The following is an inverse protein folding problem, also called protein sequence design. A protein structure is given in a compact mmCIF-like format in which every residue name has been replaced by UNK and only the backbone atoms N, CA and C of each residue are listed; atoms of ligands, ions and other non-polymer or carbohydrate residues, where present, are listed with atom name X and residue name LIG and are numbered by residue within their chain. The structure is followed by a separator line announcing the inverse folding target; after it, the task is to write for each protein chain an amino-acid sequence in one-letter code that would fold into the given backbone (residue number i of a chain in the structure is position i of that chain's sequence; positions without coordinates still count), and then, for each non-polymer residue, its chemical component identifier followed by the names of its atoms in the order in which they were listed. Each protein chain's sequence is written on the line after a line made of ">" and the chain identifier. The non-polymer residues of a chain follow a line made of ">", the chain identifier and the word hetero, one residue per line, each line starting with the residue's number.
data_IF_318183036400
#
_entry.id   IF_318183036400
#
_cell.length_a   1.000
_cell.length_b   1.000
_cell.length_c   1.000
_cell.angle_alpha   90.00
_cell.angle_beta   90.00
_cell.angle_gamma   90.00
#
_symmetry.space_group_name_H-M   'P 1'
#
loop_
_entity.id
_entity.type
_entity.pdbx_description
1 polymer ?
#
# COMPACT_ATOMS: atom_id res chain seq x y z
N UNK A 1 -11.54 -54.75 16.48
CA UNK A 1 -11.29 -53.68 16.51
C UNK A 1 -11.46 -52.94 15.21
N UNK A 2 -12.64 -51.75 15.22
CA UNK A 2 -12.85 -50.99 13.90
C UNK A 2 -12.27 -50.35 13.58
N UNK A 3 -12.46 -49.57 12.30
CA UNK A 3 -11.49 -48.71 11.74
C UNK A 3 -11.53 -47.61 12.07
N UNK A 4 -13.23 -47.70 12.34
CA UNK A 4 -13.53 -46.23 13.23
C UNK A 4 -12.93 -45.45 14.68
N UNK A 5 -12.01 -46.52 15.19
CA UNK A 5 -11.69 -46.18 16.76
C UNK A 5 -10.49 -45.52 16.41
N UNK A 6 -9.88 -46.45 15.27
CA UNK A 6 -7.98 -45.63 14.89
C UNK A 6 -8.27 -44.27 14.31
N UNK A 7 -9.03 -44.16 13.50
CA UNK A 7 -9.23 -42.14 13.49
C UNK A 7 -9.50 -41.49 14.33
N UNK A 8 -10.20 -42.01 15.02
CA UNK A 8 -10.30 -40.98 16.82
C UNK A 8 -9.14 -40.89 17.50
N UNK A 9 -7.96 -41.78 17.32
CA UNK A 9 -7.22 -42.23 18.02
C UNK A 9 -5.72 -41.45 17.60
N UNK A 10 -5.76 -41.23 16.19
CA UNK A 10 -5.08 -40.50 15.37
C UNK A 10 -5.50 -38.80 15.65
N UNK A 11 -6.95 -38.56 15.70
CA UNK A 11 -7.18 -37.31 15.86
C UNK A 11 -6.60 -36.66 17.64
N UNK A 12 -6.61 -37.55 18.02
CA UNK A 12 -5.81 -37.44 20.05
C UNK A 12 -4.54 -37.63 19.65
N UNK A 13 -3.61 -38.33 18.65
CA UNK A 13 -2.10 -38.24 18.17
C UNK A 13 -1.66 -36.25 17.96
N UNK A 14 -2.68 -36.09 16.99
CA UNK A 14 -2.44 -35.08 16.38
C UNK A 14 -3.09 -33.78 17.07
N UNK A 15 -3.99 -33.61 18.37
CA UNK A 15 -3.58 -33.19 19.54
C UNK A 15 -3.02 -32.59 20.37
N UNK A 16 -2.36 -33.86 20.83
CA UNK A 16 -1.36 -34.39 21.64
C UNK A 16 0.29 -33.35 21.33
N UNK A 17 0.36 -33.45 20.15
CA UNK A 17 1.59 -33.46 18.74
C UNK A 17 1.58 -31.61 19.17
N UNK A 18 0.54 -31.39 19.03
CA UNK A 18 -0.10 -29.49 18.85
C UNK A 18 0.21 -29.38 20.46
N UNK A 19 0.14 -29.65 21.43
CA UNK A 19 -0.11 -29.69 23.25
C UNK A 19 -1.04 -28.99 23.43
N UNK A 20 -2.30 -29.37 22.66
CA UNK A 20 -4.12 -29.07 23.09
C UNK A 20 -4.92 -30.18 23.72
N UNK A 21 -3.72 -31.16 24.09
CA UNK A 21 -5.10 -32.27 24.54
C UNK A 21 -5.29 -32.46 26.27
N UNK A 22 -5.95 -32.77 26.62
CA UNK A 22 -6.54 -32.94 28.10
C UNK A 22 -5.95 -34.44 28.60
N UNK A 23 -4.97 -34.19 30.17
CA UNK A 23 -4.81 -35.11 30.83
C UNK A 23 -5.60 -36.09 30.96
N UNK A 24 -7.04 -36.13 30.73
CA UNK A 24 -7.64 -37.69 30.79
C UNK A 24 -7.68 -38.27 29.80
N UNK A 25 -7.42 -37.71 28.03
CA UNK A 25 -7.40 -38.10 26.99
C UNK A 25 -6.30 -38.34 26.63
N UNK A 26 -5.59 -37.93 27.45
CA UNK A 26 -3.38 -38.25 27.25
C UNK A 26 -3.53 -39.75 27.79
N UNK A 27 -3.97 -39.94 29.40
CA UNK A 27 -4.13 -41.03 29.42
C UNK A 27 -4.48 -42.16 28.71
N UNK A 28 -5.74 -42.18 28.18
CA UNK A 28 -6.87 -43.07 27.22
C UNK A 28 -5.52 -43.39 26.16
N UNK A 29 -4.83 -41.76 25.36
CA UNK A 29 -4.37 -42.21 24.90
C UNK A 29 -3.14 -42.85 24.80
N UNK A 30 -2.03 -42.95 25.79
CA UNK A 30 -1.18 -44.04 26.20
C UNK A 30 -1.35 -45.46 26.52
N UNK A 31 -2.55 -45.92 26.61
CA UNK A 31 -2.97 -46.95 26.72
C UNK A 31 -3.32 -47.85 25.75
N UNK A 32 -3.84 -46.96 24.66
CA UNK A 32 -4.06 -47.27 22.96
C UNK A 32 -2.95 -47.31 22.55
N UNK A 33 -2.06 -46.65 22.43
CA UNK A 33 -0.66 -46.82 22.43
C UNK A 33 0.22 -47.87 22.66
N UNK A 34 0.21 -48.69 23.59
CA UNK A 34 0.03 -49.38 24.61
C UNK A 34 -0.12 -50.67 23.74
N UNK A 35 -1.22 -51.24 22.97
CA UNK A 35 -1.71 -52.23 22.46
C UNK A 35 -1.53 -51.98 20.98
N UNK A 36 -1.53 -50.47 20.31
CA UNK A 36 -2.05 -50.51 19.26
C UNK A 36 -0.47 -50.18 17.86
N UNK A 37 -0.03 -51.22 17.33
CA UNK A 37 1.05 -51.09 16.51
C UNK A 37 0.68 -50.37 15.32
N UNK A 38 -0.23 -50.26 14.69
CA UNK A 38 -0.91 -48.74 13.66
C UNK A 38 -0.82 -47.18 14.20
N UNK A 39 -1.51 -47.22 15.37
CA UNK A 39 -1.23 -46.11 16.10
C UNK A 39 0.40 -45.51 16.23
N UNK A 40 0.63 -46.63 16.76
CA UNK A 40 2.29 -46.47 17.06
C UNK A 40 2.72 -45.89 16.22
N UNK A 41 2.51 -46.50 14.75
CA UNK A 41 3.70 -46.17 13.95
C UNK A 41 3.26 -44.95 13.51
N UNK A 42 1.63 -44.75 13.55
CA UNK A 42 1.27 -43.13 12.74
C UNK A 42 2.15 -41.96 13.39
N UNK A 43 2.39 -42.24 14.97
CA UNK A 43 3.03 -41.40 15.82
C UNK A 43 4.36 -41.44 15.78
N UNK A 44 5.34 -42.51 15.40
CA UNK A 44 6.51 -42.40 15.08
C UNK A 44 6.73 -42.06 13.93
N UNK A 45 5.89 -41.88 12.71
CA UNK A 45 6.29 -41.19 11.39
C UNK A 45 5.73 -39.53 11.68
N UNK A 46 5.23 -38.95 12.32
CA UNK A 46 4.96 -37.40 12.49
C UNK A 46 5.79 -37.08 13.34
N UNK A 47 6.39 -37.74 14.40
CA UNK A 47 7.73 -37.54 15.62
C UNK A 47 8.83 -37.25 14.13
N UNK A 48 9.16 -38.37 13.58
CA UNK A 48 10.63 -38.16 12.21
C UNK A 48 10.18 -37.16 11.64
N UNK A 49 8.81 -36.36 11.00
CA UNK A 49 8.74 -35.61 10.22
C UNK A 49 8.82 -33.80 11.13
N UNK A 50 8.36 -34.17 11.95
CA UNK A 50 8.37 -32.88 12.99
C UNK A 50 10.50 -32.42 13.41
N UNK A 51 11.20 -33.64 13.78
CA UNK A 51 12.37 -33.56 13.92
C UNK A 51 12.76 -33.24 12.62
N UNK A 52 12.53 -33.89 11.48
CA UNK A 52 13.31 -33.67 10.44
C UNK A 52 13.18 -32.03 10.38
N UNK A 53 11.63 -31.27 10.31
CA UNK A 53 11.03 -29.75 10.39
C UNK A 53 12.35 -29.06 11.08
N UNK A 54 12.33 -29.69 12.20
CA UNK A 54 13.28 -28.83 13.62
C UNK A 54 14.54 -28.95 12.89
N UNK A 55 15.35 -29.53 11.97
CA UNK A 55 16.41 -29.81 11.32
C UNK A 55 16.65 -28.29 10.03
N UNK A 56 15.22 -27.60 10.07
CA UNK A 56 15.39 -27.14 9.17
C UNK A 56 14.59 -25.48 9.78
N UNK A 57 14.99 -25.42 11.05
CA UNK A 57 15.10 -24.22 12.19
C UNK A 57 16.61 -23.27 11.56
N UNK A 58 15.50 -22.45 10.46
CA UNK A 58 16.80 -21.41 10.15
C UNK A 58 16.83 -20.20 11.29
N UNK A 59 17.74 -19.50 11.81
CA UNK A 59 18.21 -19.11 12.50
C UNK A 59 17.69 -17.58 12.14
N UNK A 60 16.51 -16.59 12.62
CA UNK A 60 16.72 -15.62 11.81
C UNK A 60 17.61 -14.80 12.28
N UNK A 61 18.39 -14.29 11.34
CA UNK A 61 19.55 -13.56 10.94
C UNK A 61 19.38 -12.08 11.93
N UNK A 62 19.39 -11.46 13.26
CA UNK A 62 19.32 -10.70 14.06
C UNK A 62 19.84 -9.14 13.20
N UNK A 63 20.49 -9.28 11.87
CA UNK A 63 20.92 -8.22 11.17
C UNK A 63 20.28 -8.17 10.31
N UNK A 64 19.00 -9.27 9.16
CA UNK A 64 18.10 -9.22 8.36
C UNK A 64 17.29 -7.78 8.54
N UNK A 65 17.06 -7.42 9.83
CA UNK A 65 15.90 -5.93 10.39
C UNK A 65 17.05 -4.99 9.81
N UNK A 66 18.50 -4.67 10.35
CA UNK A 66 19.48 -3.94 9.99
C UNK A 66 19.83 -3.45 8.48
N UNK A 67 19.67 -4.57 7.76
CA UNK A 67 20.05 -5.08 6.19
C UNK A 67 18.71 -3.79 5.64
N UNK A 68 18.07 -4.82 6.12
CA UNK A 68 16.26 -3.90 5.22
C UNK A 68 16.19 -2.47 5.75
N UNK A 69 16.16 -2.17 7.06
CA UNK A 69 16.50 -0.67 7.40
C UNK A 69 17.36 -0.03 6.43
N UNK A 70 18.30 -0.65 6.01
CA UNK A 70 19.95 0.34 5.21
C UNK A 70 19.14 0.13 4.28
N UNK A 71 18.79 -0.86 3.71
CA UNK A 71 18.26 -0.68 1.94
C UNK A 71 17.24 0.17 1.82
N UNK A 72 16.15 0.56 3.02
CA UNK A 72 14.99 1.14 3.23
C UNK A 72 15.64 3.28 3.00
N UNK A 73 16.81 3.37 3.50
CA UNK A 73 17.26 4.31 3.93
C UNK A 73 17.82 5.33 2.69
N UNK A 74 17.98 4.64 1.48
CA UNK A 74 18.19 5.34 0.16
C UNK A 74 17.41 5.91 -0.29
N UNK A 75 16.11 5.33 -0.54
CA UNK A 75 14.71 5.06 -1.03
C UNK A 75 14.05 6.55 -0.40
N UNK A 76 13.88 6.55 1.28
CA UNK A 76 13.24 7.08 1.80
C UNK A 76 14.30 8.75 1.76
N UNK A 77 15.57 8.63 1.60
CA UNK A 77 15.96 9.72 1.15
C UNK A 77 15.86 10.85 0.10
N UNK A 78 15.74 10.05 -1.09
CA UNK A 78 15.34 10.57 -2.45
C UNK A 78 14.08 11.38 -2.28
N UNK A 79 13.07 10.49 -1.71
CA UNK A 79 11.89 11.03 -1.42
C UNK A 79 11.58 12.06 -0.80
N UNK A 80 12.28 12.17 0.14
CA UNK A 80 12.31 13.54 1.42
C UNK A 80 13.15 14.58 0.47
N UNK A 81 14.35 14.58 -0.69
CA UNK A 81 15.02 14.93 -0.99
C UNK A 81 14.09 15.56 -2.34
N UNK A 82 13.41 14.94 -2.90
CA UNK A 82 11.86 14.76 -3.93
C UNK A 82 10.97 16.20 -3.52
N UNK A 83 11.17 15.76 -2.48
CA UNK A 83 9.83 16.84 -2.12
C UNK A 83 10.01 18.51 -2.72
N UNK A 84 9.14 19.02 -3.10
CA UNK A 84 9.15 19.91 -3.82
C UNK A 84 8.93 20.92 -2.87
N UNK A 85 9.56 22.12 -2.41
CA UNK A 85 9.45 22.88 -0.82
C UNK A 85 8.50 23.16 -0.51
N UNK A 86 7.51 22.69 0.70
CA UNK A 86 6.53 22.93 1.26
C UNK A 86 5.62 24.07 0.93
N UNK A 87 6.53 25.15 1.07
CA UNK A 87 6.12 26.98 0.25
C UNK A 87 5.75 26.87 -0.99
N UNK A 88 6.68 26.03 -2.08
CA UNK A 88 5.70 25.99 -3.58
C UNK A 88 4.58 25.35 -3.85
N UNK A 89 4.18 24.81 -3.29
CA UNK A 89 2.58 23.49 -2.81
C UNK A 89 2.12 24.43 -1.84
N UNK A 90 2.03 25.22 -0.92
CA UNK A 90 1.81 26.37 -0.09
C UNK A 90 0.97 27.63 -1.39
N UNK A 91 2.03 27.96 -1.86
CA UNK A 91 1.73 28.73 -3.29
C UNK A 91 0.74 28.62 -4.34
N UNK A 92 0.51 26.63 -4.46
CA UNK A 92 -0.08 26.58 -5.55
C UNK A 92 -1.39 26.54 -5.14
N UNK A 93 -1.60 26.03 -3.59
CA UNK A 93 -3.13 26.10 -2.86
C UNK A 93 -3.63 27.31 -2.82
N UNK A 94 -2.70 28.50 -2.59
CA UNK A 94 -3.62 29.91 -2.44
C UNK A 94 -4.03 30.58 -3.74
N UNK A 95 -2.87 30.06 -4.62
CA UNK A 95 -3.41 30.30 -6.30
C UNK A 95 -4.42 30.03 -6.61
N UNK A 96 -4.46 28.53 -6.21
CA UNK A 96 -5.95 27.90 -6.87
C UNK A 96 -7.13 28.48 -5.99
N UNK A 97 -7.24 28.50 -4.67
CA UNK A 97 -7.99 29.35 -3.88
C UNK A 97 -8.40 30.98 -4.38
N UNK A 98 -7.32 31.66 -4.52
CA UNK A 98 -8.04 32.99 -5.51
C UNK A 98 -8.22 32.96 -6.74
N UNK A 99 -8.07 31.90 -7.34
CA UNK A 99 -8.66 32.04 -8.52
C UNK A 99 -9.60 31.44 -8.32
N UNK A 100 -10.11 30.03 -7.30
CA UNK A 100 -11.49 29.80 -7.24
C UNK A 100 -12.83 30.97 -6.83
N UNK A 101 -12.03 31.52 -5.49
CA UNK A 101 -12.89 32.76 -4.99
C UNK A 101 -12.62 34.21 -6.44
N UNK A 102 -11.68 34.83 -6.66
CA UNK A 102 -11.62 35.16 -7.99
C UNK A 102 -13.01 35.42 -9.00
N UNK A 103 -12.93 33.70 -9.45
CA UNK A 103 -14.00 33.18 -10.47
C UNK A 103 -15.84 33.70 -10.05
N UNK A 104 -15.37 32.89 -8.54
CA UNK A 104 -16.51 32.99 -8.23
C UNK A 104 -17.49 34.80 -7.78
N UNK A 105 -16.68 35.47 -7.70
CA UNK A 105 -16.82 36.63 -7.64
C UNK A 105 -17.35 37.41 -8.95
N UNK A 106 -16.59 37.12 -9.93
CA UNK A 106 -16.75 37.63 -11.62
C UNK A 106 -17.86 37.10 -11.97
N UNK A 107 -18.61 35.85 -11.70
CA UNK A 107 -19.72 35.43 -11.97
C UNK A 107 -20.65 35.81 -11.31
N UNK A 108 -20.95 36.07 -9.94
CA UNK A 108 -21.56 36.87 -9.36
C UNK A 108 -22.06 38.28 -9.78
N UNK A 109 -20.85 39.24 -9.76
CA UNK A 109 -20.67 40.53 -10.22
C UNK A 109 -21.45 40.57 -11.53
N UNK A 110 -20.74 39.57 -12.31
CA UNK A 110 -21.16 39.78 -13.76
C UNK A 110 -22.76 39.07 -13.87
N UNK A 111 -22.73 37.79 -13.42
CA UNK A 111 -24.64 37.36 -14.00
C UNK A 111 -25.48 38.13 -13.34
N UNK A 112 -25.43 38.98 -12.30
CA UNK A 112 -26.35 40.05 -11.55
C UNK A 112 -26.53 41.23 -12.78
N UNK A 113 -25.21 41.49 -13.74
CA UNK A 113 -25.67 43.09 -13.92
C UNK A 113 -25.55 42.40 -15.86
N UNK A 114 -25.54 41.38 -16.28
CA UNK A 114 -25.64 41.13 -17.83
C UNK A 114 -26.98 40.44 -17.39
N UNK A 115 -27.59 39.93 -16.78
CA UNK A 115 -29.09 39.14 -16.56
C UNK A 115 -30.05 40.21 -16.77
N UNK A 116 -30.01 41.89 -16.06
CA UNK A 116 -30.44 42.85 -16.02
C UNK A 116 -31.05 43.58 -17.64
N UNK A 117 -30.10 43.97 -17.88
CA UNK A 117 -29.49 44.69 -19.13
C UNK A 117 -29.48 44.01 -20.50
N UNK A 118 -29.20 43.08 -20.85
CA UNK A 118 -29.21 42.47 -21.85
C UNK A 118 -29.85 41.13 -22.26
N UNK A 119 -31.27 40.95 -22.99
CA UNK A 119 -31.36 39.79 -23.39
C UNK A 119 -31.18 38.90 -24.44
N UNK A 120 -29.63 39.28 -24.85
CA UNK A 120 -29.01 38.70 -25.69
C UNK A 120 -27.91 37.24 -25.84
N UNK A 121 -28.54 36.39 -26.07
CA UNK A 121 -27.68 35.31 -26.20
C UNK A 121 -26.78 34.58 -24.97
N UNK A 122 -27.33 33.96 -24.16
CA UNK A 122 -26.52 33.22 -23.12
C UNK A 122 -25.31 32.40 -24.04
N UNK A 123 -25.53 31.61 -24.69
CA UNK A 123 -24.19 31.23 -25.46
C UNK A 123 -22.95 31.86 -25.94
N UNK A 124 -23.00 32.90 -26.02
CA UNK A 124 -21.54 33.46 -26.79
C UNK A 124 -20.64 34.09 -25.14
N UNK A 125 -21.39 34.89 -24.06
CA UNK A 125 -21.05 35.09 -23.11
C UNK A 125 -20.03 33.80 -21.94
N UNK A 126 -21.24 32.73 -22.27
CA UNK A 126 -20.31 31.36 -21.58
C UNK A 126 -19.57 30.69 -22.65
N UNK A 127 -19.24 31.00 -23.63
CA UNK A 127 -18.19 30.42 -24.39
C UNK A 127 -16.87 31.16 -24.04
N UNK A 128 -17.06 32.38 -24.37
CA UNK A 128 -15.54 33.97 -23.46
C UNK A 128 -15.46 33.44 -22.32
N UNK A 129 -15.96 33.02 -21.76
CA UNK A 129 -16.20 33.10 -19.93
C UNK A 129 -15.42 31.64 -20.23
N UNK A 130 -15.64 30.77 -20.64
CA UNK A 130 -15.04 29.09 -20.89
C UNK A 130 -13.93 29.40 -21.37
N UNK A 131 -14.00 30.13 -22.14
CA UNK A 131 -12.37 30.19 -22.94
C UNK A 131 -11.53 30.74 -21.79
N UNK A 132 -11.78 31.42 -21.25
CA UNK A 132 -11.14 32.62 -20.28
C UNK A 132 -10.41 31.67 -18.84
N UNK A 133 -11.52 30.81 -18.28
CA UNK A 133 -11.23 29.88 -17.27
C UNK A 133 -10.47 28.83 -18.00
N UNK A 134 -10.60 28.49 -19.38
CA UNK A 134 -9.96 26.47 -19.61
C UNK A 134 -8.56 27.75 -19.72
N UNK A 135 -8.01 28.82 -20.44
CA UNK A 135 -6.65 28.68 -20.73
C UNK A 135 -5.94 28.85 -19.95
N UNK A 136 -6.68 29.72 -19.28
CA UNK A 136 -5.42 30.18 -17.46
C UNK A 136 -5.01 28.50 -16.94
N UNK A 137 -6.12 27.33 -16.88
CA UNK A 137 -6.09 26.51 -16.21
C UNK A 137 -5.29 25.29 -17.36
N UNK A 138 -5.56 25.25 -18.24
CA UNK A 138 -4.55 24.70 -19.06
C UNK A 138 -3.24 25.10 -19.47
N UNK A 139 -3.24 25.71 -19.72
CA UNK A 139 -1.79 26.67 -19.52
C UNK A 139 -0.95 26.26 -18.26
N UNK A 140 -1.86 25.88 -17.01
CA UNK A 140 -0.91 25.83 -15.62
C UNK A 140 -1.00 24.47 -15.36
N UNK A 141 -1.94 23.05 -16.16
CA UNK A 141 -1.42 22.08 -16.06
C UNK A 141 -0.50 21.85 -17.27
N UNK A 142 -0.12 22.46 -18.45
CA UNK A 142 0.46 22.02 -19.56
C UNK A 142 2.05 22.41 -19.04
N UNK A 143 2.55 23.71 -18.19
CA UNK A 143 3.76 23.83 -17.51
C UNK A 143 3.97 23.75 -16.39
N UNK A 144 3.43 22.56 -16.19
CA UNK A 144 3.58 22.25 -15.09
C UNK A 144 4.48 20.87 -14.71
N UNK A 145 3.76 19.97 -15.73
CA UNK A 145 4.89 18.67 -15.99
C UNK A 145 6.15 19.24 -16.74
N UNK A 146 5.99 20.11 -17.87
CA UNK A 146 7.08 20.33 -18.49
C UNK A 146 8.11 21.36 -18.15
N UNK A 147 8.03 22.29 -16.81
CA UNK A 147 9.26 22.99 -16.31
C UNK A 147 10.27 21.87 -15.87
N UNK A 148 10.00 20.54 -15.34
CA UNK A 148 10.43 19.51 -14.66
C UNK A 148 11.42 18.70 -15.40
N UNK A 149 10.96 18.55 -16.17
CA UNK A 149 11.62 17.82 -17.58
C UNK A 149 12.23 18.38 -18.14
N UNK A 150 12.13 19.96 -18.77
CA UNK A 150 12.94 21.02 -19.06
C UNK A 150 14.20 21.04 -18.23
N UNK A 151 14.05 21.07 -16.95
CA UNK A 151 15.21 21.28 -16.07
C UNK A 151 16.36 19.59 -15.57
N UNK A 152 15.65 18.88 -16.05
CA UNK A 152 16.27 17.22 -15.97
C UNK A 152 16.83 17.56 -17.54
N UNK A 153 16.23 17.62 -18.47
CA UNK A 153 16.99 17.40 -19.54
C UNK A 153 18.37 18.64 -20.02
N UNK A 154 18.14 19.90 -19.15
CA UNK A 154 19.29 20.61 -18.99
C UNK A 154 20.57 20.23 -18.49
N UNK A 155 20.13 20.25 -17.13
CA UNK A 155 21.44 19.18 -16.79
C UNK A 155 22.34 18.09 -17.40
N UNK A 156 21.22 16.80 -17.62
CA UNK A 156 21.70 16.13 -18.18
C UNK A 156 22.85 16.41 -20.10
N UNK A 157 22.26 17.43 -20.30
CA UNK A 157 23.19 18.02 -21.48
C UNK A 157 24.10 18.49 -21.27
N UNK A 158 24.73 19.33 -19.89
CA UNK A 158 25.88 19.56 -19.04
C UNK A 158 26.74 19.01 -18.62
N UNK A 159 26.40 17.74 -18.57
CA UNK A 159 26.98 16.47 -17.76
C UNK A 159 27.71 15.77 -19.33
N UNK A 160 26.93 15.53 -20.37
CA UNK A 160 27.68 15.11 -21.67
C UNK A 160 28.72 15.93 -22.23
N UNK A 161 29.00 17.17 -22.00
CA UNK A 161 30.04 18.46 -22.60
C UNK A 161 31.30 18.11 -22.12
N UNK A 162 31.31 17.82 -20.34
CA UNK A 162 32.48 17.74 -19.62
C UNK A 162 33.34 16.48 -19.58
#
# INVERSE_FOLDING_TARGET
>A
MNIDDHESFQHMIDESLAGSISAEREQSLREHLASCGPCQGYLSANNRVIAGLGGFSFEVNPNLNARVFASLRLPAQQVQAAQPGRRRWALISVAAVVLTIGGSFVDLQFGGLIASVFDVQRMQVRQGLLAFWIVPSLCFLLLFPLLPLLSKAGTQREERIL
#
